data_IF_036620482213
#
_entry.id   IF_036620482213
#
_cell.length_a   1.000
_cell.length_b   1.000
_cell.length_c   1.000
_cell.angle_alpha   90.00
_cell.angle_beta   90.00
_cell.angle_gamma   90.00
#
_symmetry.space_group_name_H-M   'P 1'
#
loop_
_entity.id
_entity.type
_entity.pdbx_description
1 polymer ?
#
# COMPACT_ATOMS: atom_id res chain seq x y z
N UNK A 1 33.38 12.29 18.67
CA UNK A 1 32.44 11.18 17.39
C UNK A 1 31.32 11.10 17.71
N UNK A 2 31.15 10.82 18.62
CA UNK A 2 29.55 10.48 19.51
C UNK A 2 28.41 11.16 19.14
N UNK A 3 28.33 12.09 19.05
CA UNK A 3 27.16 12.76 18.63
C UNK A 3 26.19 13.05 17.32
N UNK A 4 27.35 12.60 16.16
CA UNK A 4 26.72 12.44 14.78
C UNK A 4 25.72 11.71 14.54
N UNK A 5 25.70 10.31 15.53
CA UNK A 5 25.17 8.80 14.88
C UNK A 5 23.84 9.49 15.11
N UNK A 6 23.37 10.00 16.05
CA UNK A 6 21.45 10.52 15.92
C UNK A 6 21.37 10.82 14.94
N UNK A 7 22.04 11.69 13.83
CA UNK A 7 21.88 12.43 12.95
C UNK A 7 21.89 11.46 12.18
N UNK A 8 22.36 10.44 11.77
CA UNK A 8 22.54 9.07 10.65
C UNK A 8 20.61 7.94 11.50
N UNK A 9 21.00 8.04 12.37
CA UNK A 9 19.30 7.16 12.80
C UNK A 9 18.44 7.93 12.37
N UNK A 10 18.51 9.60 12.76
CA UNK A 10 17.24 10.23 12.10
C UNK A 10 16.81 9.87 10.78
N UNK A 11 17.77 10.15 9.88
CA UNK A 11 17.96 9.96 8.42
C UNK A 11 17.37 8.65 8.15
N UNK A 12 17.84 7.39 9.03
CA UNK A 12 17.02 6.43 8.70
C UNK A 12 15.98 6.50 9.11
N UNK A 13 15.20 6.77 10.18
CA UNK A 13 14.00 6.56 10.39
C UNK A 13 13.10 7.15 9.63
N UNK A 14 13.68 8.85 8.96
CA UNK A 14 12.56 9.46 8.05
C UNK A 14 13.02 8.50 6.52
N UNK A 15 13.30 7.66 6.25
CA UNK A 15 13.99 7.50 5.17
C UNK A 15 12.77 5.80 5.51
N UNK A 16 13.32 5.14 5.81
CA UNK A 16 11.93 4.03 6.62
C UNK A 16 10.80 4.35 6.15
N UNK A 17 10.36 5.54 7.14
CA UNK A 17 8.86 5.81 7.44
C UNK A 17 8.28 6.22 6.20
N UNK A 18 9.02 7.13 4.94
CA UNK A 18 8.44 7.52 4.21
C UNK A 18 8.66 6.41 3.12
N UNK A 19 9.10 5.21 3.32
CA UNK A 19 9.23 3.98 1.82
C UNK A 19 8.35 2.72 2.57
N UNK A 20 7.81 3.07 3.69
CA UNK A 20 6.48 2.42 4.51
C UNK A 20 5.49 3.27 4.33
N UNK A 21 5.54 4.66 3.82
CA UNK A 21 4.32 5.74 3.98
C UNK A 21 2.77 4.84 3.37
N UNK A 22 3.15 4.42 1.99
CA UNK A 22 2.44 3.86 0.88
C UNK A 22 2.04 2.49 1.76
N UNK A 23 2.75 1.70 2.34
CA UNK A 23 1.91 0.68 3.20
C UNK A 23 1.29 1.04 4.86
N UNK A 24 0.95 2.01 4.85
CA UNK A 24 0.27 2.28 6.17
C UNK A 24 -1.25 2.87 5.43
N UNK A 25 -0.91 3.19 4.40
CA UNK A 25 -2.18 3.69 3.51
C UNK A 25 -3.22 2.02 3.82
N UNK A 26 -4.42 2.46 4.46
CA UNK A 26 -5.66 1.32 4.57
C UNK A 26 -6.04 1.69 2.77
N UNK A 27 -6.38 -0.08 2.12
CA UNK A 27 -6.94 -0.08 0.79
C UNK A 27 -8.80 0.58 0.88
N UNK A 28 -8.96 0.79 0.09
CA UNK A 28 -10.09 1.71 0.15
C UNK A 28 -11.44 1.12 -0.76
N UNK A 29 -11.97 0.13 -0.91
CA UNK A 29 -12.90 0.12 -1.79
C UNK A 29 -13.85 1.10 -2.06
N UNK A 30 -13.38 2.00 -3.54
CA UNK A 30 -14.25 2.87 -3.58
C UNK A 30 -15.54 2.69 -4.54
N UNK A 31 -14.97 1.38 -5.42
CA UNK A 31 -16.71 0.89 -6.43
C UNK A 31 -16.75 -0.65 -6.63
N UNK A 32 -17.48 -1.07 -6.61
CA UNK A 32 -17.62 -2.52 -6.80
C UNK A 32 -18.83 -3.04 -7.86
N UNK A 33 -17.92 -3.01 -9.54
CA UNK A 33 -18.85 -3.15 -10.31
C UNK A 33 -19.15 -4.79 -10.61
N UNK A 34 -20.45 -5.43 -10.38
CA UNK A 34 -21.14 -6.64 -10.68
C UNK A 34 -21.35 -6.56 -11.83
N UNK A 35 -21.25 -7.24 -12.83
CA UNK A 35 -20.96 -7.80 -14.27
C UNK A 35 -22.34 -9.12 -14.36
N UNK A 36 -23.41 -8.62 -14.70
CA UNK A 36 -24.51 -9.00 -14.92
C UNK A 36 -24.25 -10.19 -15.90
N UNK A 37 -23.76 -10.47 -16.72
CA UNK A 37 -23.31 -10.63 -17.85
C UNK A 37 -22.36 -11.64 -18.03
N UNK A 38 -20.85 -11.84 -16.87
CA UNK A 38 -19.95 -12.41 -16.37
C UNK A 38 -20.48 -12.74 -14.95
N UNK A 39 -20.46 -14.25 -14.95
CA UNK A 39 -21.08 -15.18 -13.71
C UNK A 39 -19.77 -15.27 -12.90
N UNK A 40 -18.49 -14.80 -13.35
CA UNK A 40 -17.13 -15.67 -12.52
C UNK A 40 -16.41 -14.10 -12.15
N UNK A 41 -16.70 -13.03 -12.12
CA UNK A 41 -15.79 -11.78 -11.90
C UNK A 41 -16.31 -10.39 -11.41
N UNK A 42 -16.34 -9.84 -10.24
CA UNK A 42 -16.56 -8.62 -9.82
C UNK A 42 -15.15 -7.65 -9.91
N UNK A 43 -15.37 -6.70 -10.71
CA UNK A 43 -14.60 -5.36 -10.85
C UNK A 43 -14.66 -4.57 -10.02
N UNK A 44 -13.45 -5.02 -9.01
CA UNK A 44 -13.61 -4.23 -7.90
C UNK A 44 -12.75 -2.56 -7.92
N UNK A 45 -12.87 -1.22 -7.58
CA UNK A 45 -12.17 -0.44 -7.87
C UNK A 45 -11.60 -0.29 -6.74
N UNK A 46 -10.61 0.17 -6.16
CA UNK A 46 -9.80 0.68 -5.59
C UNK A 46 -8.96 1.84 -5.42
N UNK A 47 -8.72 2.43 -3.88
CA UNK A 47 -7.83 3.26 -4.02
C UNK A 47 -7.41 3.17 -3.12
N UNK A 48 -5.76 3.54 -3.01
CA UNK A 48 -4.70 3.16 -2.20
C UNK A 48 -4.42 1.43 -2.55
N UNK A 49 -4.39 1.55 -3.82
CA UNK A 49 -4.44 -0.06 -4.21
C UNK A 49 -2.54 -0.62 -3.05
N UNK A 50 -3.19 -1.82 -2.71
CA UNK A 50 -1.36 -2.33 -2.06
C UNK A 50 -0.66 -2.77 -3.00
N UNK A 51 0.56 -2.83 -2.71
CA UNK A 51 1.68 -3.53 -3.01
C UNK A 51 1.40 -5.34 -3.16
N UNK A 52 1.11 -5.98 -4.43
CA UNK A 52 0.55 -6.72 -4.21
C UNK A 52 1.42 -7.63 -5.29
N UNK A 53 2.19 -8.67 -4.52
CA UNK A 53 2.87 -9.75 -5.22
C UNK A 53 1.96 -10.42 -6.39
N UNK A 54 2.12 -9.63 -8.00
CA UNK A 54 1.72 -10.35 -8.83
C UNK A 54 0.13 -9.37 -9.47
N UNK A 55 -0.24 -8.17 -8.89
CA UNK A 55 -1.63 -7.74 -9.04
C UNK A 55 -3.04 -8.97 -8.98
N UNK A 56 -2.74 -10.01 -7.53
CA UNK A 56 -3.51 -10.40 -7.19
C UNK A 56 -3.98 -9.96 -5.32
N UNK A 57 -4.99 -9.50 -5.22
CA UNK A 57 -4.96 -9.29 -3.72
C UNK A 57 -5.82 -10.50 -3.14
N UNK A 58 -4.69 -10.78 -2.39
CA UNK A 58 -4.81 -12.04 -1.75
C UNK A 58 -6.43 -11.46 -0.46
N UNK A 59 -7.27 -11.81 -0.19
CA UNK A 59 -8.34 -11.28 0.72
C UNK A 59 -8.58 -12.21 1.76
#
# INVERSE_FOLDING_TARGET
MKKSWFIYLAIAVVVIAFSLWDDIYPVKIIDVHRSTDKFDYDDIIVDHFPLTDRGRIDW
#
